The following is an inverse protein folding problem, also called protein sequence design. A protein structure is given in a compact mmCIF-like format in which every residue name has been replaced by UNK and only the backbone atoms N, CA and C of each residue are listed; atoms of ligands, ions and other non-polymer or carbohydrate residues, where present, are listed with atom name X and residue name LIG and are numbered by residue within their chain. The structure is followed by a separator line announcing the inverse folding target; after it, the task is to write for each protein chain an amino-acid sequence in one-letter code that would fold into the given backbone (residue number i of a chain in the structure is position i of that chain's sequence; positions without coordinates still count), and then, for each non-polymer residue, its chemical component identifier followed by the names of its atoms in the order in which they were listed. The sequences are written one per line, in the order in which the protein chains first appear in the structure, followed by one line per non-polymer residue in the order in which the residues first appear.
data_IF_113857790115
#
_entry.id   IF_113857790115
#
_cell.length_a   1.000
_cell.length_b   1.000
_cell.length_c   1.000
_cell.angle_alpha   90.00
_cell.angle_beta   90.00
_cell.angle_gamma   90.00
#
_symmetry.space_group_name_H-M   'P 1'
#
loop_
_entity.id
_entity.type
_entity.pdbx_description
1 polymer ?
#
# COMPACT_ATOMS: atom_id res chain seq x y z
N UNK A 1 -11.91 7.09 -5.02
CA UNK A 1 -11.93 8.18 -3.79
C UNK A 1 -10.65 8.29 -3.48
N UNK A 2 -11.07 9.72 -2.98
CA UNK A 2 -8.79 9.94 -2.48
C UNK A 2 -8.41 8.41 -1.44
N UNK A 3 -7.56 8.06 -1.95
CA UNK A 3 -6.69 7.38 -0.64
C UNK A 3 -5.38 8.14 -0.15
N UNK A 4 -5.45 7.74 1.07
CA UNK A 4 -4.37 8.07 1.91
C UNK A 4 -3.82 7.44 2.61
N UNK A 5 -2.44 7.90 3.32
CA UNK A 5 -1.69 6.52 3.56
C UNK A 5 -2.17 6.48 5.08
N UNK A 6 -3.36 6.50 5.74
CA UNK A 6 -4.15 6.12 6.74
C UNK A 6 -4.88 5.06 6.49
N UNK A 7 -5.60 5.13 4.67
CA UNK A 7 -6.25 4.14 4.49
C UNK A 7 -5.93 2.35 3.98
N UNK A 8 -5.15 2.70 5.24
CA UNK A 8 -4.35 1.34 4.86
C UNK A 8 -4.68 -0.02 4.11
N UNK A 9 -6.38 -0.44 4.69
CA UNK A 9 -7.11 -1.47 3.89
C UNK A 9 -7.51 -1.15 2.70
N UNK A 10 -8.31 0.22 2.58
CA UNK A 10 -8.14 0.40 0.88
C UNK A 10 -7.51 0.66 0.35
N UNK A 11 -6.13 1.41 0.45
CA UNK A 11 -4.27 0.87 0.00
C UNK A 11 -4.26 -0.75 -0.65
N UNK A 12 -4.55 -1.42 -0.03
CA UNK A 12 -3.95 -2.68 0.43
C UNK A 12 -4.39 -3.57 -0.95
N UNK A 13 -6.06 -3.61 -0.51
CA UNK A 13 -7.08 -3.69 -1.77
C UNK A 13 -6.52 -3.15 -3.19
N UNK A 14 -6.55 -2.01 -3.41
CA UNK A 14 -5.94 -1.72 -4.55
C UNK A 14 -4.40 -2.24 -5.15
N UNK A 15 -3.74 -2.26 -4.41
CA UNK A 15 -2.02 -2.77 -4.60
C UNK A 15 -2.58 -4.26 -4.90
N UNK A 16 -3.12 -4.91 -3.90
CA UNK A 16 -3.78 -6.48 -4.92
C UNK A 16 -4.94 -6.68 -5.56
N UNK A 17 -5.35 -5.60 -5.95
CA UNK A 17 -6.29 -5.97 -7.60
C UNK A 17 -5.17 -5.42 -8.89
N UNK A 18 -4.74 -4.24 -8.65
CA UNK A 18 -3.57 -4.48 -9.61
C UNK A 18 -2.15 -5.21 -9.86
N UNK A 19 -1.74 -6.19 -8.40
CA UNK A 19 -0.67 -6.92 -8.71
C UNK A 19 -1.00 -8.57 -7.37
N UNK A 20 -1.98 -8.94 -7.92
CA UNK A 20 -2.90 -10.14 -7.43
C UNK A 20 -1.55 -11.30 -7.01
N UNK A 21 -0.89 -11.60 -7.76
CA UNK A 21 0.23 -12.61 -8.02
C UNK A 21 1.74 -11.82 -7.08
N UNK A 22 1.97 -10.34 -6.82
CA UNK A 22 2.57 -10.38 -5.90
C UNK A 22 2.68 -10.37 -4.67
N UNK A 23 3.92 -10.69 -4.00
CA UNK A 23 4.10 -11.39 -2.89
C UNK A 23 4.72 -10.26 -1.95
N UNK A 24 3.68 -9.59 -0.93
CA UNK A 24 4.19 -8.46 -0.37
C UNK A 24 5.32 -8.44 0.74
N UNK A 25 5.49 -9.85 1.13
CA UNK A 25 6.53 -10.28 2.05
C UNK A 25 7.88 -10.01 1.64
N UNK A 26 8.32 -10.03 0.27
CA UNK A 26 9.07 -10.24 -0.17
C UNK A 26 9.37 -8.82 -0.81
N UNK A 27 8.71 -7.42 -0.68
CA UNK A 27 8.80 -6.72 -0.96
C UNK A 27 9.48 -5.40 0.09
N UNK A 28 10.21 -4.57 -0.13
CA UNK A 28 10.76 -3.05 0.57
C UNK A 28 10.03 -2.56 1.14
N UNK A 29 9.96 -2.02 2.25
CA UNK A 29 9.04 -0.50 2.86
C UNK A 29 9.17 0.72 1.59
N UNK A 30 10.63 0.62 0.78
CA UNK A 30 10.40 1.73 -0.12
C UNK A 30 9.62 1.38 -1.09
N UNK A 31 9.77 0.15 -1.67
CA UNK A 31 9.15 -0.21 -2.78
C UNK A 31 8.10 -0.22 -2.64
N UNK A 32 7.10 -1.22 -1.35
CA UNK A 32 5.92 -0.62 -1.01
C UNK A 32 4.98 0.49 -1.31
N UNK A 33 6.25 1.96 -0.74
CA UNK A 33 5.94 3.55 -0.99
C UNK A 33 5.35 3.75 -2.19
N UNK A 34 6.63 3.25 -3.43
CA UNK A 34 6.64 3.70 -4.58
C UNK A 34 5.30 2.78 -5.60
N UNK A 35 5.05 1.81 -4.75
CA UNK A 35 3.76 1.03 -5.89
C UNK A 35 2.18 1.94 -5.08
N UNK A 36 2.47 1.94 -3.99
CA UNK A 36 1.16 3.37 -3.43
C UNK A 36 1.07 4.51 -4.26
N UNK A 37 2.22 5.54 -4.45
CA UNK A 37 3.01 6.44 -4.94
C UNK A 37 1.92 6.39 -6.27
N UNK A 38 2.08 5.27 -7.13
CA UNK A 38 1.77 4.74 -8.66
C UNK A 38 0.14 4.36 -8.63
N UNK A 39 -0.64 4.51 -7.59
CA UNK A 39 -1.66 4.26 -7.78
C UNK A 39 -2.62 5.37 -8.23
N UNK A 40 -3.87 5.32 -8.86
CA UNK A 40 -4.21 6.46 -9.49
C UNK A 40 -5.38 7.11 -8.21
N UNK A 41 -5.39 6.50 -7.85
CA UNK A 41 -6.96 7.26 -6.77
C UNK A 41 -5.64 7.47 -5.28
N UNK A 42 -4.51 7.72 -5.51
CA UNK A 42 -3.89 8.24 -4.45
C UNK A 42 -3.40 9.50 -4.74
N UNK A 43 -3.86 10.50 -3.72
CA UNK A 43 -3.82 11.89 -3.40
C UNK A 43 -3.45 12.38 -1.99
N UNK A 44 -2.44 11.83 -1.40
CA UNK A 44 -1.59 12.70 0.00
C UNK A 44 -0.14 12.84 -0.68
N UNK A 45 0.12 13.36 0.66
CA UNK A 45 1.58 13.69 0.26
C UNK A 45 2.67 12.59 0.61
N UNK A 46 3.67 12.47 -0.44
CA UNK A 46 4.69 11.47 -0.89
C UNK A 46 5.16 11.55 0.73
N UNK A 47 5.58 12.57 1.16
CA UNK A 47 6.67 13.02 2.27
C UNK A 47 5.99 12.52 3.33
N UNK A 48 4.61 12.67 3.40
CA UNK A 48 3.96 12.06 4.91
C UNK A 48 4.05 9.84 4.77
N UNK A 49 4.84 9.66 3.99
CA UNK A 49 4.96 8.08 4.55
C UNK A 49 5.83 7.61 5.38
N UNK A 50 5.40 7.08 6.28
CA UNK A 50 6.84 6.76 7.14
C UNK A 50 6.22 5.03 7.47
N UNK A 51 7.61 4.52 8.21
CA UNK A 51 7.18 3.19 8.37
C UNK A 51 5.92 2.39 9.46
N UNK A 52 5.84 3.27 10.24
CA UNK A 52 4.39 2.15 10.89
C UNK A 52 3.33 2.91 9.58
N UNK A 53 2.92 3.24 8.94
CA UNK A 53 2.23 3.56 7.86
C UNK A 53 2.25 2.53 6.70
N UNK A 54 3.77 2.24 6.20
CA UNK A 54 3.85 1.75 5.15
C UNK A 54 3.65 0.12 5.69
N UNK A 55 4.42 -0.63 7.13
CA UNK A 55 4.21 -1.44 7.73
C UNK A 55 2.17 -1.49 7.88
N UNK A 56 1.57 -0.84 8.24
CA UNK A 56 -0.12 -0.93 8.53
C UNK A 56 -0.55 -1.58 6.95
N UNK A 57 0.09 -1.12 5.95
CA UNK A 57 -0.23 -1.31 5.18
C UNK A 57 -0.14 -2.72 4.17
N UNK A 58 1.22 -2.90 4.38
CA UNK A 58 1.67 -4.11 4.30
C UNK A 58 0.80 -5.23 4.34
N UNK A 59 0.85 -5.30 6.30
CA UNK A 59 0.05 -5.98 7.21
C UNK A 59 -1.62 -5.97 6.72
N UNK A 60 -1.93 -4.93 6.15
CA UNK A 60 -3.45 -5.25 5.33
C UNK A 60 -3.68 -5.82 4.37
N UNK A 61 -2.23 -5.67 3.03
CA UNK A 61 -2.27 -6.53 2.44
C UNK A 61 -1.96 -7.81 2.66
N UNK A 62 -1.19 -8.22 3.80
CA UNK A 62 -1.15 -10.09 3.84
C UNK A 62 -2.50 -10.50 4.10
N UNK A 63 -3.05 -9.79 5.00
CA UNK A 63 -4.84 -10.35 5.45
C UNK A 63 -5.41 -10.20 4.01
N UNK A 64 -5.34 -9.35 3.33
CA UNK A 64 -6.74 -9.31 2.05
C UNK A 64 -5.76 -10.97 1.16
N UNK A 65 -4.85 -11.44 1.63
CA UNK A 65 -4.07 -12.70 0.61
C UNK A 65 -4.47 -13.65 1.27
N UNK A 66 -4.88 -13.89 2.44
CA UNK A 66 -5.37 -15.10 3.33
C UNK A 66 -6.74 -15.51 3.06
#
# INVERSE_FOLDING_TARGET
MTLKWTDAQAIAEELYDENPELDPVTLRLSELRDMVLALADFSDDPMASNEPRLEAILQAWLDERD
#
